data_IF_385811962212
#
_entry.id   IF_385811962212
#
_cell.length_a   1.000
_cell.length_b   1.000
_cell.length_c   1.000
_cell.angle_alpha   90.00
_cell.angle_beta   90.00
_cell.angle_gamma   90.00
#
_symmetry.space_group_name_H-M   'P 1'
#
loop_
_entity.id
_entity.type
_entity.pdbx_description
1 polymer ?
#
# COMPACT_ATOMS: atom_id res chain seq x y z
N UNK A 1 -4.10 23.94 -2.07
CA UNK A 1 -4.51 24.39 -3.70
C UNK A 1 -5.57 25.80 -3.25
N UNK A 2 -5.52 26.94 -3.65
CA UNK A 2 -6.78 27.70 -3.65
C UNK A 2 -6.99 28.03 -4.89
N UNK A 3 -7.93 27.60 -5.70
CA UNK A 3 -8.65 27.87 -6.84
C UNK A 3 -10.14 29.20 -6.62
N UNK A 4 -9.62 30.45 -7.53
CA UNK A 4 -10.77 31.71 -7.76
C UNK A 4 -11.89 31.36 -8.47
N UNK A 5 -11.88 30.53 -9.69
CA UNK A 5 -12.99 30.36 -10.49
C UNK A 5 -13.55 29.84 -10.68
N UNK A 6 -12.57 27.96 -9.95
CA UNK A 6 -12.98 26.71 -10.05
C UNK A 6 -13.89 26.12 -8.57
N UNK A 7 -14.63 25.96 -8.29
CA UNK A 7 -15.18 24.89 -7.29
C UNK A 7 -14.68 23.53 -7.17
N UNK A 8 -13.60 23.07 -5.98
CA UNK A 8 -13.37 21.62 -5.98
C UNK A 8 -14.80 21.21 -5.86
N UNK A 9 -15.11 21.02 -4.21
CA UNK A 9 -16.53 20.86 -4.37
C UNK A 9 -17.67 19.93 -5.70
N UNK A 10 -18.03 21.08 -6.31
CA UNK A 10 -18.19 20.89 -7.86
C UNK A 10 -17.66 20.02 -8.76
N UNK A 11 -16.29 19.99 -8.72
CA UNK A 11 -15.91 19.00 -9.85
C UNK A 11 -15.74 17.55 -9.14
N UNK A 12 -15.52 17.56 -7.59
CA UNK A 12 -15.59 16.18 -7.03
C UNK A 12 -17.04 15.72 -7.36
N UNK A 13 -17.91 16.46 -7.62
CA UNK A 13 -19.72 15.91 -7.78
C UNK A 13 -19.58 15.41 -8.83
N UNK A 14 -19.08 16.48 -9.55
CA UNK A 14 -19.49 15.77 -11.32
C UNK A 14 -18.87 14.43 -11.67
N UNK A 15 -17.05 14.59 -11.36
CA UNK A 15 -16.25 13.82 -11.49
C UNK A 15 -16.58 11.71 -10.30
N UNK A 16 -17.89 11.79 -9.78
CA UNK A 16 -18.36 10.87 -9.06
C UNK A 16 -17.32 10.46 -8.04
N UNK A 17 -16.16 11.27 -7.48
CA UNK A 17 -15.34 10.56 -6.47
C UNK A 17 -13.93 11.75 -6.54
N UNK A 18 -13.50 11.83 -5.17
CA UNK A 18 -12.94 12.50 -4.45
C UNK A 18 -11.32 11.98 -4.51
N UNK A 19 -10.47 12.34 -5.61
CA UNK A 19 -9.22 11.51 -5.83
C UNK A 19 -8.30 12.25 -4.53
N UNK A 20 -8.31 13.28 -3.51
CA UNK A 20 -7.60 13.74 -2.74
C UNK A 20 -7.80 12.74 -1.49
N UNK A 21 -9.35 12.60 -1.18
CA UNK A 21 -9.63 11.74 -0.18
C UNK A 21 -9.05 9.97 -0.46
N UNK A 22 -9.25 9.90 -1.28
CA UNK A 22 -8.60 8.34 -1.80
C UNK A 22 -6.93 8.62 -1.97
N UNK A 23 -6.41 9.42 -2.65
CA UNK A 23 -4.64 9.37 -2.05
C UNK A 23 -4.55 10.03 -0.56
N UNK A 24 -5.47 10.56 0.34
CA UNK A 24 -4.90 10.42 1.63
C UNK A 24 -5.33 9.41 2.12
N UNK A 25 -6.14 8.57 1.63
CA UNK A 25 -6.69 6.87 2.54
C UNK A 25 -5.51 5.94 2.44
N UNK A 26 -4.57 6.02 1.01
CA UNK A 26 -3.69 5.47 0.58
C UNK A 26 -2.76 5.76 0.93
N UNK A 27 -2.06 7.04 1.31
CA UNK A 27 -0.92 7.75 2.26
C UNK A 27 -1.48 7.28 3.79
N UNK A 28 -2.62 6.98 4.07
CA UNK A 28 -2.27 6.06 5.38
C UNK A 28 -1.89 5.18 5.88
N UNK A 29 -1.54 4.10 4.38
CA UNK A 29 -0.49 2.88 4.46
C UNK A 29 0.41 3.18 5.36
N UNK A 30 1.46 2.22 5.85
CA UNK A 30 2.35 1.92 6.22
C UNK A 30 3.39 0.94 5.83
N UNK A 31 4.29 1.24 4.54
CA UNK A 31 4.63 -0.12 4.15
C UNK A 31 5.95 -0.77 4.58
N UNK A 32 6.31 0.75 5.26
CA UNK A 32 7.25 0.02 5.95
C UNK A 32 7.23 -1.01 7.28
N UNK A 33 5.99 -0.80 8.01
CA UNK A 33 5.45 -1.63 8.63
C UNK A 33 5.40 -3.30 8.03
N UNK A 34 4.50 -3.14 6.94
CA UNK A 34 4.37 -4.56 6.46
C UNK A 34 5.58 -5.26 6.45
N UNK A 35 7.11 -4.14 5.76
CA UNK A 35 8.34 -4.74 5.10
C UNK A 35 9.08 -5.52 6.85
N UNK A 36 8.53 -4.30 7.71
CA UNK A 36 9.10 -5.35 8.87
C UNK A 36 8.70 -6.39 9.24
N UNK A 37 6.84 -6.73 9.34
CA UNK A 37 6.37 -7.57 9.80
C UNK A 37 7.11 -8.77 8.61
N UNK A 38 7.17 -8.49 7.77
CA UNK A 38 7.87 -9.52 6.38
C UNK A 38 8.59 -10.40 7.09
N UNK A 39 9.44 -9.28 7.27
CA UNK A 39 11.25 -9.64 7.72
C UNK A 39 10.72 -10.83 9.38
N UNK A 40 10.39 -10.11 10.11
CA UNK A 40 9.82 -10.99 11.24
C UNK A 40 9.24 -12.16 10.89
N UNK A 41 8.59 -12.51 10.30
CA UNK A 41 8.11 -14.21 9.32
C UNK A 41 9.07 -14.76 8.92
N UNK A 42 9.71 -13.93 8.02
CA UNK A 42 11.13 -14.57 7.35
C UNK A 42 12.50 -15.01 8.59
N UNK A 43 12.42 -14.39 9.62
CA UNK A 43 12.93 -14.64 10.56
C UNK A 43 12.79 -16.28 11.17
N UNK A 44 11.63 -16.38 11.96
CA UNK A 44 10.57 -16.90 12.93
C UNK A 44 10.44 -18.45 11.43
N UNK A 45 10.54 -18.49 10.13
CA UNK A 45 10.64 -18.95 9.42
C UNK A 45 12.10 -19.71 9.26
N UNK A 46 13.13 -19.07 9.37
CA UNK A 46 14.47 -19.92 9.48
C UNK A 46 14.47 -20.60 11.15
N UNK A 47 14.29 -19.81 12.54
CA UNK A 47 14.19 -20.34 13.45
C UNK A 47 13.78 -21.82 13.78
N UNK A 48 12.15 -21.86 12.58
CA UNK A 48 11.36 -23.18 12.81
C UNK A 48 12.21 -24.31 11.87
N UNK A 49 12.91 -23.97 10.49
CA UNK A 49 13.93 -24.97 10.09
C UNK A 49 15.13 -25.25 10.67
N UNK A 50 15.69 -24.18 11.55
CA UNK A 50 16.37 -24.88 12.31
C UNK A 50 16.31 -26.07 13.41
N UNK A 51 14.91 -25.45 14.30
CA UNK A 51 14.37 -26.28 15.12
C UNK A 51 13.88 -28.02 14.59
N UNK A 52 13.38 -27.79 13.47
CA UNK A 52 13.11 -28.83 12.53
C UNK A 52 14.39 -29.70 12.60
N UNK A 53 14.96 -29.36 12.00
CA UNK A 53 16.62 -30.03 11.63
C UNK A 53 17.07 -30.71 12.86
N UNK A 54 17.24 -29.64 13.73
CA UNK A 54 17.96 -29.92 15.87
C UNK A 54 17.05 -31.07 15.99
N UNK A 55 15.51 -31.10 15.45
CA UNK A 55 14.36 -32.13 16.38
C UNK A 55 14.72 -33.49 15.68
N UNK A 56 14.91 -33.54 14.02
CA UNK A 56 15.06 -34.49 13.72
C UNK A 56 16.57 -35.31 13.84
N UNK A 57 17.33 -34.61 13.94
CA UNK A 57 18.94 -35.33 14.60
C UNK A 57 18.50 -35.39 15.92
N UNK A 58 17.98 -35.07 16.86
CA UNK A 58 17.77 -35.57 18.17
C UNK A 58 16.77 -36.61 18.43
N UNK A 59 15.79 -36.90 17.27
CA UNK A 59 14.96 -38.50 16.72
C UNK A 59 15.89 -39.39 16.27
N UNK A 60 17.15 -39.07 15.38
CA UNK A 60 17.93 -40.23 14.90
C UNK A 60 19.15 -40.81 15.82
N UNK A 61 19.63 -39.36 16.94
CA UNK A 61 20.12 -39.76 18.33
C UNK A 61 19.25 -40.59 19.24
N UNK A 62 18.17 -40.62 19.16
CA UNK A 62 16.94 -41.44 20.45
C UNK A 62 17.26 -43.15 19.67
N UNK A 63 16.85 -43.26 18.44
CA UNK A 63 16.46 -44.14 17.56
C UNK A 63 18.11 -44.71 17.88
N UNK A 64 19.17 -44.34 17.75
CA UNK A 64 20.17 -45.41 17.70
C UNK A 64 20.20 -45.44 18.77
N UNK A 65 20.41 -45.03 20.22
CA UNK A 65 20.33 -45.38 21.08
C UNK A 65 19.62 -46.08 22.00
N UNK A 66 18.32 -46.51 21.16
CA UNK A 66 17.24 -47.37 21.58
C UNK A 66 17.21 -48.61 22.32
N UNK A 67 17.62 -49.28 22.81
CA UNK A 67 17.57 -50.51 23.28
C UNK A 67 16.28 -51.49 23.45
N UNK A 68 15.94 -52.44 22.73
CA UNK A 68 14.52 -52.89 21.80
C UNK A 68 14.44 -54.16 22.97
N UNK A 69 14.90 -54.37 24.20
CA UNK A 69 14.57 -55.35 25.26
C UNK A 69 13.76 -55.38 25.16
N UNK A 70 12.43 -54.89 25.72
CA UNK A 70 11.30 -55.02 26.63
C UNK A 70 9.99 -54.92 25.26
N UNK A 71 9.98 -54.41 24.26
CA UNK A 71 8.83 -54.34 23.36
C UNK A 71 7.88 -52.91 23.26
N UNK A 72 8.66 -52.25 23.91
CA UNK A 72 7.94 -50.91 24.54
C UNK A 72 8.01 -50.04 22.95
N UNK A 73 7.14 -49.24 22.39
CA UNK A 73 7.16 -48.80 21.76
C UNK A 73 8.12 -47.37 21.72
N UNK A 74 9.01 -46.91 20.59
CA UNK A 74 9.86 -45.61 21.01
C UNK A 74 8.65 -44.89 20.83
N UNK A 75 9.50 -43.95 22.03
CA UNK A 75 8.92 -42.29 22.18
C UNK A 75 8.43 -41.46 20.90
N UNK A 76 9.30 -41.53 20.10
CA UNK A 76 9.43 -41.50 18.70
C UNK A 76 8.47 -41.43 17.87
N UNK A 77 7.86 -42.95 17.88
CA UNK A 77 6.53 -42.85 17.34
C UNK A 77 5.28 -42.34 18.64
N UNK A 78 5.23 -41.97 18.95
CA UNK A 78 4.07 -41.79 20.11
C UNK A 78 3.61 -40.48 18.78
N UNK A 79 1.70 -40.18 19.41
CA UNK A 79 1.45 -39.68 18.15
C UNK A 79 1.76 -38.20 18.53
N UNK A 80 2.05 -37.99 19.65
CA UNK A 80 2.41 -36.25 19.93
C UNK A 80 3.62 -35.87 19.41
N UNK A 81 4.75 -36.65 19.44
CA UNK A 81 5.96 -36.43 18.39
C UNK A 81 5.81 -36.21 17.08
N UNK A 82 4.90 -36.84 16.52
CA UNK A 82 4.76 -36.95 14.93
C UNK A 82 3.81 -35.64 14.79
N UNK A 83 3.15 -35.27 16.01
CA UNK A 83 2.25 -33.88 15.44
C UNK A 83 3.48 -33.03 15.61
N UNK A 84 4.03 -32.83 16.19
CA UNK A 84 5.44 -31.88 16.53
C UNK A 84 6.13 -31.92 15.41
N UNK A 85 6.23 -32.71 14.65
CA UNK A 85 7.71 -32.92 13.57
C UNK A 85 6.75 -32.29 12.74
N UNK A 86 5.35 -32.84 12.16
CA UNK A 86 4.48 -32.38 11.25
C UNK A 86 3.91 -30.80 11.20
N UNK A 87 3.79 -30.39 12.21
CA UNK A 87 3.83 -29.09 12.48
C UNK A 87 5.14 -28.02 12.12
N UNK A 88 6.17 -28.34 12.81
CA UNK A 88 7.28 -27.79 12.29
C UNK A 88 7.68 -27.73 10.79
N UNK A 89 7.41 -28.98 10.34
CA UNK A 89 7.74 -29.53 8.73
C UNK A 89 6.42 -28.36 7.98
N UNK A 90 5.36 -28.01 8.28
CA UNK A 90 4.51 -27.18 7.73
C UNK A 90 4.71 -25.15 7.93
N UNK A 91 5.12 -25.33 9.05
CA UNK A 91 5.37 -23.68 9.34
C UNK A 91 6.64 -23.46 8.72
N UNK A 92 8.34 -24.62 9.14
CA UNK A 92 8.80 -24.07 8.22
C UNK A 92 8.77 -23.43 6.60
N UNK A 93 7.58 -24.19 6.13
CA UNK A 93 7.15 -23.84 4.63
C UNK A 93 6.31 -22.67 4.58
N UNK A 94 5.43 -22.43 5.42
CA UNK A 94 4.30 -21.49 5.26
C UNK A 94 4.70 -19.94 5.69
N UNK A 95 5.85 -20.38 6.64
CA UNK A 95 6.28 -18.79 6.98
C UNK A 95 7.00 -17.83 5.90
N UNK A 96 7.98 -18.38 5.30
CA UNK A 96 8.55 -17.69 4.03
C UNK A 96 7.65 -17.08 3.28
N UNK A 97 6.53 -17.92 2.55
CA UNK A 97 5.93 -17.36 2.01
C UNK A 97 4.74 -16.69 2.11
N UNK A 98 4.34 -16.50 3.38
CA UNK A 98 3.85 -15.43 4.29
C UNK A 98 4.46 -14.12 3.98
N UNK A 99 6.06 -14.20 4.70
CA UNK A 99 7.08 -12.88 4.27
C UNK A 99 7.36 -12.46 2.98
N UNK A 100 7.27 -13.26 1.97
CA UNK A 100 7.35 -12.79 0.45
C UNK A 100 6.00 -12.45 -0.23
N UNK A 101 4.90 -12.68 0.35
CA UNK A 101 3.61 -11.96 -0.13
C UNK A 101 3.64 -11.09 0.87
N UNK A 102 3.54 -10.92 2.03
CA UNK A 102 3.62 -9.28 2.82
C UNK A 102 5.31 -7.87 2.03
N UNK A 103 6.11 -8.87 1.55
CA UNK A 103 6.76 -7.56 1.13
C UNK A 103 6.73 -7.59 -0.58
N UNK A 104 5.76 -8.64 -1.20
CA UNK A 104 4.68 -8.21 -2.53
C UNK A 104 3.89 -6.83 -1.98
N UNK A 105 3.13 -6.96 -1.08
CA UNK A 105 1.98 -6.39 -0.31
C UNK A 105 2.49 -4.68 -0.25
N UNK A 106 4.09 -4.77 0.66
CA UNK A 106 4.65 -3.45 1.20
C UNK A 106 5.21 -3.13 -0.29
N UNK A 107 5.69 -3.70 -1.36
CA UNK A 107 6.08 -2.89 -2.32
C UNK A 107 5.64 -2.44 -3.21
N UNK A 108 4.14 -3.22 -3.48
CA UNK A 108 3.10 -2.45 -4.49
C UNK A 108 2.58 -0.83 -3.51
N UNK A 109 2.25 -1.29 -2.24
CA UNK A 109 1.61 -0.01 -1.67
C UNK A 109 2.80 1.02 -1.74
N UNK A 110 4.11 1.12 -1.60
CA UNK A 110 4.59 2.13 -1.74
C UNK A 110 4.78 2.48 -2.99
N UNK A 111 4.87 1.71 -4.27
CA UNK A 111 4.86 2.36 -5.05
C UNK A 111 3.62 2.79 -5.84
N UNK A 112 2.17 2.21 -4.93
CA UNK A 112 0.95 3.38 -5.28
C UNK A 112 1.00 4.34 -4.74
N UNK A 113 1.21 4.18 -3.71
CA UNK A 113 1.89 5.86 -2.75
C UNK A 113 2.42 6.87 -3.86
N UNK A 114 3.65 6.49 -4.52
CA UNK A 114 4.35 7.47 -5.01
C UNK A 114 3.83 7.53 -6.25
N UNK A 115 2.56 6.93 -6.96
CA UNK A 115 2.14 6.95 -8.32
C UNK A 115 1.31 7.82 -7.59
N UNK A 116 0.38 7.58 -6.78
CA UNK A 116 -1.03 8.84 -6.30
C UNK A 116 -0.38 10.07 -5.93
N UNK A 117 0.49 10.23 -5.58
CA UNK A 117 1.15 11.77 -5.55
C UNK A 117 1.37 11.95 -6.39
N UNK A 118 2.21 11.72 -7.24
CA UNK A 118 2.57 12.33 -8.84
C UNK A 118 1.03 12.60 -9.29
N UNK A 119 0.32 11.73 -9.28
CA UNK A 119 -1.64 12.20 -10.52
C UNK A 119 -1.99 13.21 -9.31
N UNK A 120 -1.78 13.29 -8.29
CA UNK A 120 -2.48 14.40 -7.85
C UNK A 120 -1.77 15.78 -7.55
N UNK A 121 -0.20 15.85 -7.80
CA UNK A 121 0.18 17.07 -8.08
C UNK A 121 0.13 17.72 -9.50
N UNK A 122 -0.20 16.39 -10.51
CA UNK A 122 -0.45 17.23 -11.97
C UNK A 122 -1.56 17.59 -11.88
N UNK A 123 -2.67 16.61 -11.11
CA UNK A 123 -3.82 17.53 -11.47
C UNK A 123 -3.86 18.61 -10.97
N UNK A 124 -3.33 19.18 -9.58
CA UNK A 124 -3.12 20.20 -8.70
C UNK A 124 -2.66 21.27 -9.94
N UNK A 125 -1.86 20.66 -10.70
CA UNK A 125 -0.96 21.60 -11.47
C UNK A 125 -2.15 22.09 -12.74
N UNK A 126 -2.57 21.17 -13.39
CA UNK A 126 -3.63 21.62 -14.22
C UNK A 126 -5.23 22.29 -13.94
N UNK A 127 -5.20 21.87 -12.94
CA UNK A 127 -6.39 22.84 -12.16
C UNK A 127 -5.85 23.89 -11.76
N UNK A 128 -5.00 24.71 -11.54
CA UNK A 128 -4.62 25.93 -11.46
C UNK A 128 -4.36 26.70 -12.61
N UNK A 129 -3.89 25.89 -13.75
CA UNK A 129 -3.67 26.78 -15.02
C UNK A 129 -4.54 26.99 -15.81
N UNK A 130 -5.56 25.51 -15.67
CA UNK A 130 -7.56 26.20 -16.10
C UNK A 130 -7.85 27.58 -15.01
N UNK A 131 -8.03 27.37 -13.73
CA UNK A 131 -8.43 28.57 -12.96
C UNK A 131 -7.64 30.13 -13.19
N UNK A 132 -6.25 30.02 -13.80
CA UNK A 132 -6.09 30.80 -14.03
C UNK A 132 -6.05 31.28 -15.71
N UNK A 133 -6.61 30.89 -16.53
CA UNK A 133 -6.70 30.82 -17.91
C UNK A 133 -8.46 31.48 -17.83
N UNK A 134 -9.05 30.97 -16.93
CA UNK A 134 -10.86 31.66 -17.01
C UNK A 134 -10.65 33.00 -15.88
N UNK A 135 -9.86 33.00 -15.04
CA UNK A 135 -9.50 34.78 -14.78
C UNK A 135 -9.30 35.68 -15.95
N UNK A 136 -8.09 35.12 -16.50
CA UNK A 136 -7.62 36.18 -17.92
C UNK A 136 -8.87 36.06 -18.45
N UNK A 137 -9.20 34.87 -19.66
CA UNK A 137 -11.00 35.20 -20.16
C UNK A 137 -11.63 36.00 -19.25
N UNK A 138 -12.28 36.10 -18.30
CA UNK A 138 -12.65 37.10 -17.97
C UNK A 138 -12.67 38.59 -17.64
N UNK A 139 -11.08 38.94 -17.12
CA UNK A 139 -10.46 40.31 -17.23
C UNK A 139 -10.44 40.53 -18.49
N UNK A 140 -10.06 39.71 -19.50
CA UNK A 140 -10.49 40.44 -20.86
C UNK A 140 -12.19 40.79 -21.39
N UNK A 141 -13.06 39.65 -21.45
CA UNK A 141 -13.91 39.96 -21.15
C UNK A 141 -14.83 41.67 -20.55
N UNK A 142 -14.30 41.95 -19.18
CA UNK A 142 -14.70 42.83 -18.49
C UNK A 142 -14.03 44.57 -19.33
N UNK A 143 -12.53 43.91 -19.85
CA UNK A 143 -12.20 45.27 -21.08
C UNK A 143 -13.21 45.95 -21.64
N UNK A 144 -13.34 44.15 -22.82
CA UNK A 144 -13.92 44.32 -23.96
C UNK A 144 -15.47 45.10 -23.42
N UNK A 145 -15.85 44.98 -22.54
CA UNK A 145 -17.72 45.54 -21.71
C UNK A 145 -17.15 47.03 -21.87
N UNK A 146 -16.35 47.28 -21.11
CA UNK A 146 -15.64 48.83 -20.43
C UNK A 146 -15.72 49.86 -21.80
N UNK A 147 -14.97 49.33 -22.69
CA UNK A 147 -14.48 49.50 -24.45
C UNK A 147 -15.66 49.93 -24.78
N UNK A 148 -16.47 48.65 -24.86
CA UNK A 148 -18.09 49.09 -25.91
C UNK A 148 -19.29 50.14 -25.38
N UNK A 149 -18.79 50.39 -23.72
CA UNK A 149 -19.89 51.73 -22.68
C UNK A 149 -19.45 52.68 -23.21
N UNK A 150 -18.32 52.68 -22.95
CA UNK A 150 -17.00 54.02 -23.97
C UNK A 150 -17.31 54.55 -25.43
N UNK A 151 -17.39 53.80 -26.21
CA UNK A 151 -18.06 54.01 -27.34
C UNK A 151 -19.34 54.72 -28.23
N UNK A 152 -20.01 53.56 -27.01
CA UNK A 152 -21.94 53.69 -26.99
C UNK A 152 -22.22 55.69 -26.19
N UNK A 153 -21.53 55.64 -25.02
CA UNK A 153 -21.39 57.10 -25.12
C UNK A 153 -21.14 58.08 -25.43
N UNK A 154 -19.72 58.11 -26.01
CA UNK A 154 -19.52 59.00 -26.85
C UNK A 154 -20.09 59.20 -28.40
N UNK A 155 -20.76 57.99 -28.64
CA UNK A 155 -22.00 58.19 -30.23
C UNK A 155 -23.32 58.77 -29.85
N UNK A 156 -23.69 58.90 -28.10
CA UNK A 156 -25.04 59.61 -28.16
C UNK A 156 -24.86 60.90 -27.82
N UNK A 157 -23.53 61.74 -27.77
CA UNK A 157 -23.37 63.43 -27.28
C UNK A 157 -23.32 63.95 -29.13
N UNK A 158 -23.54 63.40 -29.63
CA UNK A 158 -23.78 63.63 -31.45
C UNK A 158 -25.34 64.48 -31.99
#
# INVERSE_FOLDING_TARGET
MQLRHLSIPFLVAEAGGDPWSIDSGLQAGRPAQIASLARAFHDAGISTAEADVAFTAARGRFEASWNHRNGAVPINDSAEVQRVTRALAVESRQLPRIATDLETIAAVLAESQRTSTWYIEALEHDLAAIDDEIGQALEEADHCAAEELRYSAVTETK
#
